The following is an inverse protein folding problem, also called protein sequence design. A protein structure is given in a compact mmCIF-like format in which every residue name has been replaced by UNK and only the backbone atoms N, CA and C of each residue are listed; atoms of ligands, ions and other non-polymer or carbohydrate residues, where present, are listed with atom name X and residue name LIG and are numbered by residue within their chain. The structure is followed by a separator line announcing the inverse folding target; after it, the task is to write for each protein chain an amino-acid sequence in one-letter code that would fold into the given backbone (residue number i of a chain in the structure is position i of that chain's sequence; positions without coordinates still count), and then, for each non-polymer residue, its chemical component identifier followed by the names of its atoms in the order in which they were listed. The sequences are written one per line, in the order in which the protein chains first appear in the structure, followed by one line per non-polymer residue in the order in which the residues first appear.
data_IF_404267338750
#
_entry.id   IF_404267338750
#
_cell.length_a   1.000
_cell.length_b   1.000
_cell.length_c   1.000
_cell.angle_alpha   90.00
_cell.angle_beta   90.00
_cell.angle_gamma   90.00
#
_symmetry.space_group_name_H-M   'P 1'
#
loop_
_entity.id
_entity.type
_entity.pdbx_description
1 polymer ?
#
# COMPACT_ATOMS: atom_id res chain seq x y z
N UNK A 1 -6.98 12.14 6.95
CA UNK A 1 -5.70 12.88 7.66
C UNK A 1 -6.28 14.36 7.88
N UNK A 2 -6.75 14.90 8.44
CA UNK A 2 -7.12 16.61 8.12
C UNK A 2 -6.81 17.02 8.70
N UNK A 3 -6.80 16.74 10.24
CA UNK A 3 -6.41 17.34 11.74
C UNK A 3 -5.37 18.13 12.21
N UNK A 4 -4.54 16.82 11.87
CA UNK A 4 -2.89 16.68 12.30
C UNK A 4 -2.17 18.11 11.86
N UNK A 5 -2.27 17.68 10.06
CA UNK A 5 -1.24 18.35 9.29
C UNK A 5 -1.85 19.86 8.73
N UNK A 6 -3.34 19.81 9.05
CA UNK A 6 -3.49 21.15 9.41
C UNK A 6 -3.17 21.88 10.27
N UNK A 7 -3.21 21.34 11.32
CA UNK A 7 -2.61 21.78 12.77
C UNK A 7 -1.03 22.05 12.68
N UNK A 8 -0.26 20.88 12.17
CA UNK A 8 0.94 21.68 11.77
C UNK A 8 1.27 22.45 11.35
N UNK A 9 0.77 22.78 9.85
CA UNK A 9 0.77 24.04 8.63
C UNK A 9 0.62 25.25 9.69
N UNK A 10 -0.77 25.44 10.62
CA UNK A 10 -1.08 26.41 10.69
C UNK A 10 0.05 27.11 12.09
N UNK A 11 0.77 26.08 12.96
CA UNK A 11 1.72 26.34 13.95
C UNK A 11 2.66 26.94 12.72
N UNK A 12 3.12 26.26 11.78
CA UNK A 12 4.21 27.25 10.85
C UNK A 12 4.04 28.24 10.49
N UNK A 13 2.92 28.95 9.90
CA UNK A 13 2.52 29.67 9.64
C UNK A 13 2.62 31.25 11.00
N UNK A 14 1.98 30.76 11.63
CA UNK A 14 2.35 31.06 13.10
C UNK A 14 4.00 32.12 13.49
N UNK A 15 4.73 30.92 13.71
CA UNK A 15 6.58 30.70 13.90
C UNK A 15 6.85 31.80 12.39
N UNK A 16 6.88 31.49 11.42
CA UNK A 16 6.72 32.45 10.33
C UNK A 16 6.39 34.05 10.54
N UNK A 17 5.43 34.58 11.07
CA UNK A 17 4.54 35.39 11.13
C UNK A 17 5.54 35.93 12.47
N UNK A 18 5.53 35.11 13.37
CA UNK A 18 6.35 36.06 14.44
C UNK A 18 7.92 36.14 13.66
N UNK A 19 8.46 35.49 13.43
CA UNK A 19 9.74 35.43 12.33
C UNK A 19 9.99 37.09 11.72
N UNK A 20 8.89 37.33 10.67
CA UNK A 20 9.17 38.27 9.98
C UNK A 20 8.23 39.39 10.90
N UNK A 21 7.86 39.70 11.83
CA UNK A 21 7.61 40.32 12.82
C UNK A 21 8.92 41.16 13.35
N UNK A 22 9.45 40.00 13.94
CA UNK A 22 10.76 40.56 14.79
C UNK A 22 11.67 40.66 13.77
N UNK A 23 11.80 40.55 12.10
CA UNK A 23 13.00 40.64 11.48
C UNK A 23 13.06 41.82 11.05
N UNK A 24 11.67 42.87 11.51
CA UNK A 24 11.53 44.35 10.81
C UNK A 24 12.45 45.00 11.85
N UNK A 25 13.07 44.51 13.30
CA UNK A 25 13.54 44.91 14.04
C UNK A 25 14.98 44.60 14.22
N UNK A 26 14.82 43.46 14.21
CA UNK A 26 16.28 42.49 14.16
C UNK A 26 16.14 41.06 13.11
N UNK A 27 16.64 41.83 11.86
CA UNK A 27 17.15 40.35 10.91
C UNK A 27 17.35 39.32 11.50
N UNK A 28 18.57 39.53 12.01
CA UNK A 28 19.45 38.30 12.41
C UNK A 28 18.67 37.40 13.20
N UNK A 29 17.64 38.09 14.27
CA UNK A 29 16.78 37.20 15.69
C UNK A 29 15.57 36.58 14.60
N UNK A 30 14.98 37.32 13.73
CA UNK A 30 13.74 36.97 12.33
C UNK A 30 14.57 36.04 11.31
N UNK A 31 15.19 36.07 10.96
CA UNK A 31 15.49 34.74 10.01
C UNK A 31 15.90 33.33 11.12
N UNK A 32 16.69 33.94 12.08
CA UNK A 32 16.84 32.67 12.88
C UNK A 32 15.81 31.88 13.10
N UNK A 33 14.69 32.60 13.71
CA UNK A 33 13.24 31.65 14.28
C UNK A 33 12.83 31.56 13.20
N UNK A 34 12.73 31.64 11.77
CA UNK A 34 12.05 31.01 10.28
C UNK A 34 12.85 30.02 10.30
N UNK A 35 14.54 30.03 10.17
CA UNK A 35 15.26 28.67 10.09
C UNK A 35 14.80 27.62 10.83
N UNK A 36 15.15 27.72 11.74
CA UNK A 36 14.68 26.53 12.89
C UNK A 36 13.13 26.29 13.34
N UNK A 37 12.46 26.95 12.70
CA UNK A 37 11.18 26.82 12.62
C UNK A 37 10.82 25.69 11.34
N UNK A 38 11.54 26.03 10.74
CA UNK A 38 11.40 25.47 9.31
C UNK A 38 11.71 23.90 9.14
N UNK A 39 13.48 24.09 9.90
CA UNK A 39 13.65 23.14 10.06
C UNK A 39 13.10 21.41 10.67
N UNK A 40 12.09 22.15 12.09
CA UNK A 40 11.72 21.76 12.77
C UNK A 40 10.24 20.94 13.08
N UNK A 41 9.67 21.44 11.71
CA UNK A 41 8.45 21.41 10.80
C UNK A 41 8.89 20.17 9.96
N UNK A 42 10.15 20.47 8.97
CA UNK A 42 10.18 19.38 8.06
C UNK A 42 10.82 17.85 8.61
N UNK A 43 11.18 18.22 10.25
CA UNK A 43 11.52 17.03 10.76
C UNK A 43 10.24 16.52 11.62
N UNK A 44 9.53 17.02 11.91
CA UNK A 44 7.92 16.59 12.47
C UNK A 44 6.95 16.18 11.26
N UNK A 45 6.93 16.52 9.91
CA UNK A 45 6.32 16.24 8.96
C UNK A 45 7.02 15.04 8.33
N UNK A 46 8.52 14.78 8.06
CA UNK A 46 9.20 13.52 8.13
C UNK A 46 8.77 12.42 9.09
N UNK A 47 8.71 12.58 10.26
CA UNK A 47 8.24 11.60 11.39
C UNK A 47 6.98 11.26 11.16
N UNK A 48 6.04 12.17 10.76
CA UNK A 48 4.74 11.39 10.69
C UNK A 48 4.72 11.12 9.57
N UNK A 49 5.20 11.49 8.17
CA UNK A 49 5.49 10.61 6.91
C UNK A 49 5.60 8.93 7.54
N UNK A 50 6.81 8.67 8.08
CA UNK A 50 7.42 7.72 8.45
C UNK A 50 7.03 6.68 9.17
N UNK A 51 6.01 7.15 10.27
CA UNK A 51 4.77 6.58 11.57
C UNK A 51 3.48 6.20 10.32
N UNK A 52 2.81 7.14 10.14
CA UNK A 52 1.89 6.65 8.98
C UNK A 52 1.97 5.99 8.17
N UNK A 53 1.52 4.72 8.18
CA UNK A 53 0.93 3.59 7.01
C UNK A 53 0.56 4.60 5.87
N UNK A 54 0.97 5.02 4.70
CA UNK A 54 -0.69 5.47 3.56
C UNK A 54 -1.85 3.92 3.81
N UNK A 55 -3.04 4.16 4.25
CA UNK A 55 -3.84 3.17 4.19
C UNK A 55 -4.31 3.26 3.09
N UNK A 56 -4.14 3.13 1.91
CA UNK A 56 -4.55 2.99 0.43
C UNK A 56 -4.30 1.83 -0.37
N UNK A 57 -5.28 0.95 -0.20
CA UNK A 57 -5.29 -0.29 -1.08
C UNK A 57 -4.72 -1.38 -0.40
N UNK A 58 -3.92 -2.59 -1.35
CA UNK A 58 -3.73 -3.68 -0.72
C UNK A 58 -2.07 -3.77 -0.82
N UNK A 59 -1.29 -4.23 -0.07
CA UNK A 59 -0.10 -4.39 0.36
C UNK A 59 0.43 -6.05 0.32
N UNK A 60 1.24 -6.28 -0.13
CA UNK A 60 1.93 -7.77 0.17
C UNK A 60 2.48 -7.97 0.34
N UNK A 61 2.52 -8.95 1.39
CA UNK A 61 3.64 -9.19 3.13
C UNK A 61 4.00 -10.88 2.66
N UNK A 62 5.33 -10.81 2.31
CA UNK A 62 5.82 -12.49 1.50
C UNK A 62 5.93 -12.86 3.67
N UNK A 63 5.64 -14.13 3.22
CA UNK A 63 5.84 -15.08 4.67
C UNK A 63 7.21 -15.42 5.42
N UNK A 64 7.86 -15.03 3.85
CA UNK A 64 9.75 -14.95 4.75
C UNK A 64 10.06 -13.91 5.14
N UNK A 65 9.65 -13.05 5.12
CA UNK A 65 10.33 -11.52 5.91
C UNK A 65 9.17 -11.60 7.01
N UNK A 66 7.92 -11.97 7.03
CA UNK A 66 6.88 -11.29 8.09
C UNK A 66 6.45 -12.39 8.35
N UNK A 67 6.73 -13.50 8.48
CA UNK A 67 6.05 -14.60 9.05
C UNK A 67 4.65 -14.55 8.74
N UNK A 68 4.07 -15.80 9.62
CA UNK A 68 2.91 -16.12 9.04
C UNK A 68 1.52 -15.43 9.90
N UNK A 69 1.81 -14.57 10.37
CA UNK A 69 0.93 -13.60 11.29
C UNK A 69 1.75 -12.29 11.28
N UNK A 70 1.53 -11.41 9.96
CA UNK A 70 2.15 -10.17 10.19
C UNK A 70 1.57 -9.30 10.84
N UNK A 71 0.62 -9.45 11.54
CA UNK A 71 -0.43 -8.27 12.22
C UNK A 71 0.42 -8.25 13.72
N UNK A 72 1.17 -9.44 13.74
CA UNK A 72 2.07 -9.20 15.05
C UNK A 72 2.77 -7.74 15.33
N UNK A 73 3.93 -7.76 13.78
CA UNK A 73 4.78 -6.59 13.11
C UNK A 73 4.16 -5.66 12.90
N UNK A 74 3.00 -5.06 11.95
CA UNK A 74 1.88 -4.47 11.79
C UNK A 74 1.07 -3.51 12.95
N UNK A 75 1.10 -4.43 13.76
CA UNK A 75 0.97 -4.16 15.33
C UNK A 75 1.09 -2.97 15.99
N UNK A 76 3.03 -3.63 16.06
CA UNK A 76 3.98 -2.42 16.27
C UNK A 76 3.76 -1.29 16.21
N UNK A 77 3.52 -0.88 14.53
CA UNK A 77 3.87 0.15 13.76
C UNK A 77 2.41 0.84 14.06
N UNK A 78 1.54 0.16 13.97
CA UNK A 78 -0.08 0.99 14.00
C UNK A 78 -0.70 -0.03 14.55
N UNK A 79 -1.08 0.57 15.49
CA UNK A 79 -2.01 -0.19 16.70
C UNK A 79 -3.38 -0.88 15.78
N UNK A 80 -3.60 0.15 14.84
CA UNK A 80 -4.94 -0.16 14.55
C UNK A 80 -4.88 -1.70 13.96
N UNK A 81 -3.79 -1.97 13.17
CA UNK A 81 -3.41 -3.44 12.33
C UNK A 81 -2.87 -4.32 13.11
N UNK A 82 -2.95 -3.86 14.97
CA UNK A 82 -2.86 -5.24 15.48
C UNK A 82 -3.87 -6.63 15.40
N UNK A 83 -5.33 -5.56 14.82
CA UNK A 83 -5.74 -6.77 14.88
C UNK A 83 -6.51 -6.95 13.01
N UNK A 84 -6.46 -7.97 12.73
CA UNK A 84 -6.33 -7.68 11.11
C UNK A 84 -7.06 -9.15 10.94
N UNK A 85 -8.59 -9.02 10.31
CA UNK A 85 -9.15 -10.02 9.97
C UNK A 85 -9.17 -11.35 8.81
N UNK A 86 -9.15 -12.02 9.40
CA UNK A 86 -8.63 -12.78 8.10
C UNK A 86 -9.67 -13.42 6.93
N UNK A 87 -9.65 -12.99 5.92
CA UNK A 87 -10.79 -13.19 4.79
C UNK A 87 -10.70 -14.66 5.03
N UNK A 88 -11.75 -15.66 4.11
CA UNK A 88 -11.61 -16.62 3.70
C UNK A 88 -11.03 -17.77 4.56
N UNK A 89 -11.06 -18.13 5.63
CA UNK A 89 -10.41 -19.08 6.65
C UNK A 89 -10.20 -20.46 6.31
N UNK A 90 -11.40 -20.82 5.67
CA UNK A 90 -12.09 -22.10 4.80
C UNK A 90 -11.77 -22.04 3.45
N UNK A 91 -11.84 -20.76 3.00
CA UNK A 91 -11.68 -21.10 1.26
C UNK A 91 -10.25 -21.63 0.72
N UNK A 92 -10.41 -22.42 -0.47
CA UNK A 92 -9.03 -22.68 -0.67
C UNK A 92 -8.00 -21.56 -1.37
N UNK A 93 -6.83 -21.81 -1.13
CA UNK A 93 -6.47 -20.62 -2.01
C UNK A 93 -6.11 -21.00 -3.42
N UNK A 94 -7.03 -20.26 -4.22
CA UNK A 94 -6.73 -20.44 -5.99
C UNK A 94 -5.46 -20.39 -6.19
N UNK A 95 -4.88 -21.75 -6.71
CA UNK A 95 -3.51 -22.01 -7.14
C UNK A 95 -3.62 -22.03 -8.68
N UNK A 96 -2.56 -22.18 -9.49
CA UNK A 96 -2.18 -22.50 -10.79
C UNK A 96 -0.92 -23.06 -11.19
N UNK A 97 -1.23 -24.30 -12.21
CA UNK A 97 -0.08 -24.41 -12.73
C UNK A 97 1.66 -23.26 -12.77
N UNK A 98 2.20 -23.34 -11.72
CA UNK A 98 3.63 -23.00 -12.00
C UNK A 98 4.14 -23.30 -12.98
N UNK A 99 5.43 -22.78 -14.38
CA UNK A 99 5.51 -23.43 -15.15
C UNK A 99 6.94 -24.20 -14.87
N UNK A 100 7.84 -23.18 -14.05
CA UNK A 100 8.98 -23.93 -13.56
C UNK A 100 9.12 -22.73 -12.27
N UNK A 101 8.82 -22.04 -11.43
CA UNK A 101 8.96 -21.34 -10.69
C UNK A 101 8.14 -21.83 -9.34
N UNK A 102 9.04 -22.13 -8.38
CA UNK A 102 8.46 -22.48 -7.01
C UNK A 102 7.68 -21.07 -5.91
N UNK A 103 6.35 -21.54 -6.03
CA UNK A 103 5.42 -20.60 -5.35
C UNK A 103 5.96 -20.55 -4.11
N UNK A 104 5.43 -19.27 -3.27
CA UNK A 104 5.54 -18.46 -1.93
C UNK A 104 4.67 -18.17 -1.76
N UNK A 105 4.24 -18.68 0.33
CA UNK A 105 3.13 -18.61 0.58
C UNK A 105 3.55 -16.62 0.80
N UNK A 106 2.49 -16.00 0.68
CA UNK A 106 2.13 -15.08 1.75
C UNK A 106 0.95 -14.16 2.00
N UNK A 107 0.62 -13.07 2.30
CA UNK A 107 -0.39 -12.49 2.90
C UNK A 107 -0.88 -10.98 1.90
N UNK A 108 -1.68 -11.22 1.68
CA UNK A 108 -2.14 -10.01 0.98
C UNK A 108 -2.82 -8.77 2.02
N UNK A 109 -2.85 -7.48 2.85
CA UNK A 109 -3.46 -7.30 3.28
C UNK A 109 -4.10 -5.64 2.60
N UNK A 110 -5.36 -5.55 3.24
CA UNK A 110 -6.45 -3.88 3.06
C UNK A 110 -5.92 -3.82 4.20
N UNK A 111 -4.85 -2.31 4.21
CA UNK A 111 -4.57 -1.69 4.93
C UNK A 111 -6.23 -0.89 6.18
N UNK A 112 -6.73 -0.35 4.92
CA UNK A 112 -7.92 0.12 4.81
C UNK A 112 -9.19 -0.58 5.83
N UNK A 113 -9.24 -1.82 5.30
CA UNK A 113 -10.43 -2.49 6.19
C UNK A 113 -10.21 -3.20 7.17
N UNK A 114 -8.64 -3.78 7.06
CA UNK A 114 -7.98 -4.38 7.84
C UNK A 114 -8.16 -5.87 7.60
N UNK A 115 -8.35 -6.32 6.60
CA UNK A 115 -8.68 -7.43 6.12
C UNK A 115 -7.10 -8.24 5.72
N UNK A 116 -7.50 -9.61 5.64
CA UNK A 116 -5.93 -10.14 5.45
C UNK A 116 -6.68 -11.57 4.49
N UNK A 117 -5.97 -11.43 3.31
CA UNK A 117 -5.91 -12.52 2.53
C UNK A 117 -4.69 -13.27 2.57
N UNK A 118 -4.67 -14.94 2.36
CA UNK A 118 -3.39 -15.71 2.37
C UNK A 118 -3.47 -15.76 0.29
N UNK A 119 -2.49 -16.15 0.14
CA UNK A 119 -1.68 -16.22 -1.12
C UNK A 119 -1.27 -16.97 -1.35
N UNK A 120 -0.70 -17.76 -2.57
CA UNK A 120 0.55 -18.25 -3.34
C UNK A 120 0.84 -17.58 -4.13
N UNK A 121 2.35 -17.37 -4.40
CA UNK A 121 2.86 -16.33 -5.45
C UNK A 121 4.47 -16.54 -5.95
N UNK A 122 4.74 -16.67 -6.97
CA UNK A 122 5.88 -16.59 -7.23
C UNK A 122 6.66 -15.51 -7.26
N UNK A 123 6.03 -14.30 -7.69
CA UNK A 123 6.82 -12.87 -7.29
C UNK A 123 5.62 -11.82 -6.45
N UNK A 124 6.18 -10.63 -6.31
CA UNK A 124 5.42 -9.55 -5.85
C UNK A 124 4.76 -9.14 -6.55
N UNK A 125 3.36 -9.07 -6.31
CA UNK A 125 2.03 -8.31 -6.94
C UNK A 125 2.05 -7.02 -6.75
N UNK A 126 1.55 -5.99 -7.98
CA UNK A 126 1.33 -4.72 -7.64
C UNK A 126 -0.16 -4.60 -8.08
N UNK A 127 -0.43 -5.16 -9.24
CA UNK A 127 -2.02 -5.19 -9.06
C UNK A 127 -2.87 -6.45 -9.15
N UNK A 128 -4.44 -5.99 -9.36
CA UNK A 128 -5.30 -7.39 -8.93
C UNK A 128 -6.69 -7.32 -10.03
N UNK A 129 -6.43 -8.23 -10.63
CA UNK A 129 -7.09 -8.25 -11.97
C UNK A 129 -8.62 -9.12 -11.44
N UNK A 130 -9.91 -8.48 -11.10
CA UNK A 130 -10.88 -9.65 -10.91
C UNK A 130 -11.13 -10.54 -12.59
N UNK A 131 -11.01 -11.65 -11.90
CA UNK A 131 -11.46 -12.93 -12.90
C UNK A 131 -13.09 -13.64 -13.04
N UNK A 132 -13.61 -13.53 -11.55
CA UNK A 132 -14.63 -14.14 -11.68
C UNK A 132 -15.44 -14.06 -10.14
N UNK A 133 -16.48 -13.27 -9.79
CA UNK A 133 -17.43 -13.26 -9.14
C UNK A 133 -18.33 -14.08 -8.85
N UNK A 134 -18.51 -14.60 -7.44
CA UNK A 134 -19.07 -15.87 -6.87
C UNK A 134 -19.75 -15.43 -5.52
N UNK A 135 -20.75 -16.22 -5.01
CA UNK A 135 -21.57 -15.56 -3.71
C UNK A 135 -20.29 -15.70 -2.43
N UNK A 136 -19.45 -16.13 -2.85
CA UNK A 136 -18.68 -16.56 -1.60
C UNK A 136 -17.24 -15.11 -1.42
N UNK A 137 -17.13 -14.80 -2.66
CA UNK A 137 -16.12 -13.49 -2.50
C UNK A 137 -15.87 -12.95 -4.24
N UNK A 138 -14.76 -12.77 -4.54
CA UNK A 138 -13.84 -12.27 -6.11
C UNK A 138 -12.49 -13.06 -5.94
N UNK A 139 -12.68 -13.67 -6.86
CA UNK A 139 -11.62 -14.18 -7.88
C UNK A 139 -11.11 -13.69 -8.43
N UNK A 140 -9.89 -12.90 -8.06
CA UNK A 140 -8.48 -12.26 -9.06
C UNK A 140 -7.45 -12.92 -8.95
N UNK A 141 -7.04 -12.47 -10.39
CA UNK A 141 -5.46 -12.88 -10.85
C UNK A 141 -4.45 -11.11 -9.87
N UNK A 142 -3.24 -12.31 -9.65
CA UNK A 142 -2.05 -10.88 -9.18
C UNK A 142 -1.33 -11.23 -10.27
N UNK A 143 -1.02 -9.91 -10.13
CA UNK A 143 -0.16 -9.26 -11.59
C UNK A 143 1.27 -9.00 -10.92
N UNK A 144 2.17 -8.88 -11.63
CA UNK A 144 3.43 -7.84 -11.55
C UNK A 144 3.21 -6.88 -12.94
N UNK A 145 2.72 -5.57 -12.71
CA UNK A 145 2.32 -4.90 -13.88
C UNK A 145 3.46 -3.39 -14.00
N UNK A 146 4.27 -3.49 -15.16
CA UNK A 146 4.92 -2.62 -15.21
C UNK A 146 4.19 -1.43 -15.40
N UNK A 147 4.61 -0.24 -15.52
CA UNK A 147 3.77 1.18 -15.62
C UNK A 147 3.90 1.21 -16.81
N UNK A 148 4.53 0.57 -18.17
CA UNK A 148 4.36 0.62 -19.22
C UNK A 148 3.31 -0.18 -19.62
N UNK A 149 2.36 0.51 -20.70
CA UNK A 149 1.13 -0.12 -20.82
C UNK A 149 0.95 -1.19 -21.78
N UNK A 150 1.73 -1.05 -23.21
CA UNK A 150 2.33 -2.15 -24.27
C UNK A 150 3.24 -3.19 -23.69
N UNK A 151 3.18 -3.37 -22.10
CA UNK A 151 4.24 -4.75 -22.34
C UNK A 151 3.09 -6.16 -21.44
N UNK A 152 3.50 -7.40 -21.96
CA UNK A 152 3.06 -8.10 -21.27
C UNK A 152 2.92 -8.30 -19.65
N UNK A 153 1.44 -8.29 -18.84
CA UNK A 153 1.74 -8.66 -17.94
C UNK A 153 1.58 -10.15 -17.27
N UNK A 154 2.57 -9.68 -16.62
CA UNK A 154 3.40 -10.83 -15.98
C UNK A 154 2.48 -11.20 -14.92
N UNK A 155 1.84 -12.96 -14.77
CA UNK A 155 0.73 -13.10 -13.73
C UNK A 155 1.72 -13.75 -12.51
N UNK A 156 1.59 -13.36 -11.59
CA UNK A 156 2.47 -14.21 -10.10
C UNK A 156 1.40 -14.42 -9.69
N UNK A 157 -0.02 -15.13 -9.41
CA UNK A 157 -0.24 -15.19 -8.59
C UNK A 157 -2.25 -15.42 -8.28
N UNK A 158 -2.98 -15.83 -7.53
CA UNK A 158 -4.22 -15.50 -7.67
C UNK A 158 -4.65 -15.53 -6.09
N UNK A 159 -5.38 -15.24 -6.10
CA UNK A 159 -6.73 -14.96 -4.42
C UNK A 159 -7.84 -14.64 -4.96
N UNK A 160 -8.43 -15.32 -3.84
CA UNK A 160 -10.11 -14.91 -3.01
C UNK A 160 -10.52 -14.02 -2.30
N UNK A 161 -11.22 -12.55 -2.70
CA UNK A 161 -11.34 -11.30 -1.90
C UNK A 161 -12.84 -11.11 -1.50
N UNK A 162 -12.86 -10.58 -0.14
CA UNK A 162 -14.18 -9.88 -0.29
C UNK A 162 -14.51 -9.03 -1.54
N UNK A 163 -16.17 -9.34 -1.12
CA UNK A 163 -16.79 -8.49 -2.20
C UNK A 163 -16.79 -7.09 -2.29
N UNK A 164 -16.22 -6.60 -1.39
CA UNK A 164 -16.34 -5.05 -1.19
C UNK A 164 -15.11 -4.70 -2.19
N UNK A 165 -13.81 -4.89 -2.61
CA UNK A 165 -12.90 -5.12 -3.66
C UNK A 165 -13.12 -4.75 -4.85
N UNK A 166 -14.75 -4.64 -5.53
CA UNK A 166 -15.47 -3.97 -6.17
C UNK A 166 -15.99 -2.64 -6.16
N UNK A 167 -16.16 -1.98 -4.92
CA UNK A 167 -16.05 -0.40 -4.70
C UNK A 167 -14.95 -0.02 -5.16
N UNK A 168 -13.58 -0.83 -4.95
CA UNK A 168 -12.42 -0.24 -4.47
C UNK A 168 -11.91 -0.34 -6.67
N UNK A 169 -12.30 -0.94 -7.35
CA UNK A 169 -11.85 -1.29 -8.31
C UNK A 169 -11.83 0.22 -9.18
N UNK A 170 -10.84 0.55 -10.06
CA UNK A 170 -10.40 1.75 -11.02
C UNK A 170 -10.29 1.04 -12.66
N UNK A 171 -11.04 1.71 -13.46
CA UNK A 171 -10.55 1.38 -14.63
C UNK A 171 -9.17 1.40 -15.39
N UNK A 172 -8.42 0.58 -15.92
CA UNK A 172 -7.33 -0.20 -16.12
C UNK A 172 -6.84 -0.49 -17.61
N UNK A 173 -7.66 -0.37 -18.36
CA UNK A 173 -7.67 -0.93 -19.18
C UNK A 173 -8.50 -2.06 -20.08
N UNK A 174 -8.27 -2.40 -20.95
CA UNK A 174 -9.13 -3.63 -21.80
C UNK A 174 -7.26 -5.19 -21.67
N UNK A 175 -7.76 -5.89 -21.28
CA UNK A 175 -7.11 -7.10 -21.09
C UNK A 175 -7.12 -8.32 -21.89
N UNK A 176 -5.76 -8.94 -22.75
CA UNK A 176 -6.26 -9.77 -23.37
C UNK A 176 -5.34 -10.90 -22.69
N UNK A 177 -5.98 -11.89 -22.91
CA UNK A 177 -5.21 -13.21 -21.85
C UNK A 177 -5.20 -14.34 -23.22
N UNK A 178 -3.66 -14.47 -23.41
CA UNK A 178 -3.05 -15.81 -24.05
C UNK A 178 -2.30 -15.86 -23.71
N UNK A 179 -1.77 -17.00 -24.89
CA UNK A 179 -0.47 -17.53 -24.81
C UNK A 179 0.44 -16.47 -25.96
N UNK A 180 1.89 -16.34 -25.18
CA UNK A 180 2.84 -15.35 -25.78
C UNK A 180 2.95 -16.62 -27.32
N UNK A 181 2.65 -15.96 -28.37
CA UNK A 181 3.05 -16.64 -29.87
C UNK A 181 4.83 -16.82 -29.42
N UNK A 182 5.04 -18.07 -29.08
CA UNK A 182 6.65 -18.21 -29.51
C UNK A 182 7.50 -17.35 -30.71
N UNK A 183 8.02 -16.60 -30.30
CA UNK A 183 9.09 -16.42 -31.77
C UNK A 183 9.23 -17.43 -32.51
N UNK A 184 8.81 -17.78 -33.07
CA UNK A 184 9.64 -18.99 -34.33
C UNK A 184 10.91 -18.11 -34.85
N UNK A 185 11.83 -18.81 -34.09
CA UNK A 185 13.11 -19.03 -34.44
C UNK A 185 13.44 -19.83 -35.03
#
# INVERSE_FOLDING_TARGET
MTGLAGLSVGILVLVWSIGLSKGRSDPFLGIEIIWLGSISFAILEMLVGTIYLQRDGWIFLSDKVWGRAPQQRLGEQDPKLAKLITWGKRQLIPSWSFSDEKPSNGTLVDLNSRVMVKVLVTDIPNAMIILAIHGSGVTSMLVDRKEELHEFVRKVGMCNVPPYVLAQTVRSGTICVGIPSDKKK
#
